data_IF_431080416559
#
_entry.id   IF_431080416559
#
_cell.length_a   1.000
_cell.length_b   1.000
_cell.length_c   1.000
_cell.angle_alpha   90.00
_cell.angle_beta   90.00
_cell.angle_gamma   90.00
#
_symmetry.space_group_name_H-M   'P 1'
#
loop_
_entity.id
_entity.type
_entity.pdbx_description
1 polymer ?
#
# COMPACT_ATOMS: atom_id res chain seq x y z
N UNK A 1 41.08 22.84 -8.08
CA UNK A 1 40.19 20.99 -7.94
C UNK A 1 39.20 21.62 -7.07
N UNK A 2 37.99 21.48 -7.83
CA UNK A 2 36.92 21.41 -7.05
C UNK A 2 36.37 19.91 -6.90
N UNK A 3 35.79 19.73 -5.40
CA UNK A 3 35.53 18.04 -5.13
C UNK A 3 34.10 17.99 -5.56
N UNK A 4 33.89 16.89 -6.61
CA UNK A 4 32.47 16.23 -7.04
C UNK A 4 32.06 16.03 -5.36
N UNK A 5 30.56 16.64 -5.64
CA UNK A 5 29.80 16.06 -4.32
C UNK A 5 28.69 15.01 -4.13
N UNK A 6 28.87 14.04 -3.50
CA UNK A 6 28.11 12.77 -3.83
C UNK A 6 26.94 13.41 -3.27
N UNK A 7 25.48 13.13 -4.37
CA UNK A 7 24.47 13.35 -4.01
C UNK A 7 23.71 12.13 -3.16
N UNK A 8 23.26 12.36 -2.01
CA UNK A 8 22.79 11.00 -1.21
C UNK A 8 21.33 10.92 -1.87
N UNK A 9 21.26 9.84 -2.21
CA UNK A 9 20.05 9.06 -2.99
C UNK A 9 19.11 9.14 -1.26
N UNK A 10 17.82 10.30 -1.21
CA UNK A 10 17.06 10.13 -0.27
C UNK A 10 16.30 8.71 -1.17
N UNK A 11 16.00 8.12 0.20
CA UNK A 11 15.15 6.84 -0.62
C UNK A 11 13.51 6.74 0.10
N UNK A 12 12.53 6.78 -0.53
CA UNK A 12 10.90 6.61 -0.23
C UNK A 12 10.63 5.62 -0.02
N UNK A 13 9.18 5.85 1.16
CA UNK A 13 9.27 4.73 1.63
C UNK A 13 7.49 4.68 1.27
N UNK A 14 6.68 3.37 0.46
CA UNK A 14 5.74 3.90 0.52
C UNK A 14 4.92 2.27 1.95
N UNK A 15 3.79 3.08 2.07
CA UNK A 15 2.56 2.70 3.59
C UNK A 15 1.49 1.93 3.27
N UNK A 16 1.00 0.89 3.55
CA UNK A 16 -0.69 1.09 3.54
C UNK A 16 -1.11 0.69 4.90
N UNK A 17 -2.25 1.32 5.06
CA UNK A 17 -2.84 0.79 6.37
C UNK A 17 -4.62 0.48 6.48
N UNK A 18 -5.06 -0.87 6.54
CA UNK A 18 -6.67 -0.90 6.67
C UNK A 18 -6.87 -0.41 8.19
N UNK A 19 -8.02 0.01 8.07
CA UNK A 19 -8.59 0.83 9.62
C UNK A 19 -10.00 0.21 9.42
N UNK A 20 -10.79 -0.39 10.28
CA UNK A 20 -12.38 -0.36 11.14
C UNK A 20 -12.67 -0.47 12.14
N UNK A 21 -13.52 0.63 12.46
CA UNK A 21 -13.91 0.88 14.12
C UNK A 21 -14.67 0.17 14.19
N UNK A 22 -15.53 0.07 15.55
CA UNK A 22 -16.57 0.37 16.42
C UNK A 22 -16.80 -0.89 17.25
N UNK A 23 -16.55 -0.72 18.73
CA UNK A 23 -16.74 -1.36 20.21
C UNK A 23 -17.71 -1.06 21.12
N UNK A 24 -18.47 -1.99 21.53
CA UNK A 24 -19.17 -1.73 22.86
C UNK A 24 -18.79 -2.06 24.03
N UNK A 25 -18.97 -1.31 24.91
CA UNK A 25 -18.16 -1.64 26.30
C UNK A 25 -19.05 -2.47 27.49
N UNK A 26 -18.16 -3.31 28.27
CA UNK A 26 -18.86 -3.97 29.34
C UNK A 26 -17.68 -4.76 30.29
N UNK A 27 -18.04 -3.83 31.60
CA UNK A 27 -17.11 -3.86 32.29
C UNK A 27 -17.74 -4.92 33.38
N UNK A 28 -16.37 -5.89 33.97
CA UNK A 28 -16.97 -6.80 34.84
C UNK A 28 -15.54 -6.65 35.83
N UNK A 29 -15.90 -6.59 37.35
CA UNK A 29 -15.07 -6.42 38.24
C UNK A 29 -13.72 -7.79 38.61
N UNK A 30 -12.90 -7.05 39.38
CA UNK A 30 -12.29 -7.64 40.50
C UNK A 30 -10.86 -7.27 41.13
N UNK A 31 -10.59 -6.70 42.14
CA UNK A 31 -9.61 -6.11 42.61
C UNK A 31 -9.80 -7.18 44.08
N UNK A 32 -8.50 -7.74 44.24
CA UNK A 32 -8.03 -8.33 46.08
C UNK A 32 -7.12 -8.79 46.21
N UNK A 33 -5.71 -8.69 45.63
CA UNK A 33 -4.79 -9.32 46.89
C UNK A 33 -3.97 -8.72 47.45
N UNK A 34 -3.44 -8.69 48.98
CA UNK A 34 -2.19 -8.23 49.58
C UNK A 34 -1.62 -9.29 49.81
N UNK A 35 0.24 -9.47 49.50
CA UNK A 35 1.13 -10.07 49.83
C UNK A 35 2.17 -9.79 49.54
N UNK A 36 3.83 -9.33 49.60
CA UNK A 36 4.83 -8.82 49.08
C UNK A 36 5.74 -10.31 49.06
N UNK A 37 5.16 -11.58 49.40
CA UNK A 37 6.39 -12.79 49.65
C UNK A 37 6.41 -13.45 48.23
N UNK A 38 6.07 -13.10 46.98
CA UNK A 38 6.63 -13.57 45.76
C UNK A 38 7.10 -12.41 44.62
N UNK A 39 8.00 -12.56 44.92
CA UNK A 39 8.65 -11.87 43.72
C UNK A 39 9.28 -12.66 42.29
N UNK A 40 8.26 -13.14 42.06
CA UNK A 40 8.68 -13.56 40.77
C UNK A 40 8.27 -12.21 39.57
N UNK A 41 8.98 -11.41 39.18
CA UNK A 41 8.89 -10.48 38.33
C UNK A 41 7.70 -10.70 36.94
N UNK A 42 6.55 -9.94 37.46
CA UNK A 42 5.54 -10.16 36.92
C UNK A 42 5.82 -9.24 35.23
N UNK A 43 5.51 -10.58 34.37
CA UNK A 43 5.29 -10.43 32.99
C UNK A 43 4.15 -9.97 33.17
N UNK A 44 3.86 -8.92 32.96
CA UNK A 44 2.51 -8.01 32.75
C UNK A 44 1.94 -8.75 31.23
N UNK A 45 1.93 -9.57 31.36
CA UNK A 45 0.86 -10.61 29.59
C UNK A 45 -0.32 -9.47 29.56
N UNK A 46 -0.42 -8.83 28.48
CA UNK A 46 -1.80 -7.94 28.24
C UNK A 46 -2.52 -9.56 28.00
N UNK A 47 -3.42 -9.44 29.36
CA UNK A 47 -3.86 -10.61 29.25
C UNK A 47 -5.37 -10.35 28.44
N UNK A 48 -6.14 -11.44 27.22
CA UNK A 48 -6.72 -11.08 26.40
C UNK A 48 -8.00 -11.19 27.18
N UNK A 49 -9.18 -10.57 26.48
CA UNK A 49 -10.47 -9.93 26.29
C UNK A 49 -10.38 -10.06 25.34
N UNK A 50 -11.10 -11.32 23.40
CA UNK A 50 -10.58 -10.71 22.94
C UNK A 50 -12.57 -10.31 22.62
N UNK A 51 -12.59 -9.10 21.50
CA UNK A 51 -13.95 -8.92 20.76
C UNK A 51 -13.34 -9.40 19.22
N UNK A 52 -13.88 -10.36 18.69
CA UNK A 52 -13.34 -10.72 17.28
C UNK A 52 -13.49 -8.93 16.64
N UNK A 53 -12.49 -8.48 16.59
CA UNK A 53 -12.02 -7.79 15.22
C UNK A 53 -10.71 -7.57 14.52
N UNK A 54 -10.80 -7.93 13.41
CA UNK A 54 -9.39 -8.87 12.36
C UNK A 54 -8.79 -7.55 12.71
N UNK A 55 -7.18 -8.19 13.37
CA UNK A 55 -6.45 -7.38 13.66
C UNK A 55 -5.78 -6.25 12.57
N UNK A 56 -5.37 -5.13 12.66
CA UNK A 56 -4.85 -4.01 11.38
C UNK A 56 -3.64 -4.46 11.05
N UNK A 57 -3.68 -4.78 9.90
CA UNK A 57 -1.81 -5.36 9.21
C UNK A 57 -1.38 -4.74 8.18
N UNK A 58 0.08 -4.81 8.68
CA UNK A 58 1.12 -3.33 7.79
C UNK A 58 1.80 -4.49 6.89
N UNK A 59 2.22 -3.60 5.40
CA UNK A 59 3.18 -4.77 5.14
C UNK A 59 3.96 -3.57 4.26
N UNK A 60 5.62 -4.24 4.31
CA UNK A 60 6.30 -3.36 3.39
C UNK A 60 7.07 -3.65 2.48
N UNK A 61 7.22 -2.93 1.47
CA UNK A 61 8.23 -3.64 0.23
C UNK A 61 9.48 -3.31 0.47
N UNK A 62 10.56 -4.07 0.75
CA UNK A 62 12.07 -3.83 1.03
C UNK A 62 12.41 -3.89 -0.52
N UNK A 63 12.60 -2.76 -1.26
CA UNK A 63 13.39 -2.89 -2.60
C UNK A 63 14.75 -3.87 -2.69
N UNK A 64 16.03 -3.36 -1.41
CA UNK A 64 17.32 -4.23 -1.45
C UNK A 64 17.32 -5.24 -0.55
N UNK A 65 16.36 -5.79 -0.22
CA UNK A 65 16.38 -7.33 0.37
C UNK A 65 15.28 -8.12 -0.59
N UNK A 66 14.75 -7.75 -1.68
CA UNK A 66 13.42 -8.12 -2.45
C UNK A 66 12.80 -9.27 -1.42
N UNK A 67 12.18 -8.55 -0.43
CA UNK A 67 11.30 -8.96 0.64
C UNK A 67 9.87 -7.92 1.04
N UNK A 68 9.06 -8.64 1.49
CA UNK A 68 7.97 -8.27 1.90
C UNK A 68 7.67 -8.17 3.84
N UNK A 69 8.22 -7.28 4.31
CA UNK A 69 8.16 -7.29 5.72
C UNK A 69 6.47 -7.40 6.39
N UNK A 70 5.82 -8.10 7.04
CA UNK A 70 4.64 -8.50 7.13
C UNK A 70 4.74 -8.13 8.70
N UNK A 71 3.58 -7.24 9.24
CA UNK A 71 2.94 -7.05 10.77
C UNK A 71 1.86 -7.24 11.27
N UNK A 72 1.23 -6.94 12.16
CA UNK A 72 0.49 -6.96 13.24
C UNK A 72 0.51 -5.67 13.91
N UNK A 73 -0.83 -4.78 14.28
CA UNK A 73 -1.20 -3.83 15.03
C UNK A 73 -1.31 -4.42 16.10
N UNK A 74 -0.92 -3.93 17.80
CA UNK A 74 -1.35 -4.45 18.53
C UNK A 74 -1.52 -3.58 19.22
N UNK A 75 -2.85 -3.27 19.43
CA UNK A 75 -3.51 -1.77 20.45
C UNK A 75 -3.23 -2.14 21.92
N UNK A 76 -3.28 -3.53 22.47
CA UNK A 76 -3.24 -3.49 23.69
C UNK A 76 -1.49 -3.70 24.15
N UNK A 77 -0.85 -3.02 23.93
CA UNK A 77 0.53 -3.20 24.14
C UNK A 77 0.80 -1.36 23.97
N UNK A 78 0.60 -0.88 23.23
CA UNK A 78 0.56 0.78 23.35
C UNK A 78 0.71 1.27 21.90
N UNK A 79 0.12 0.24 20.64
CA UNK A 79 -0.04 0.47 19.67
C UNK A 79 1.25 -0.27 18.59
N UNK A 80 2.25 -0.87 19.27
CA UNK A 80 3.12 -1.27 18.47
C UNK A 80 2.95 -2.64 17.30
N UNK A 81 4.05 -2.36 16.22
CA UNK A 81 3.66 -3.85 15.46
C UNK A 81 4.44 -4.70 15.51
N UNK A 82 3.66 -5.91 15.59
CA UNK A 82 4.60 -7.06 16.22
C UNK A 82 4.76 -7.57 14.54
N UNK A 83 5.71 -8.45 14.71
CA UNK A 83 6.35 -9.67 13.35
C UNK A 83 5.74 -10.58 13.08
N UNK A 84 4.63 -10.78 12.10
CA UNK A 84 3.81 -12.21 11.54
C UNK A 84 4.66 -13.12 11.34
N UNK A 85 4.75 -14.55 11.75
CA UNK A 85 5.53 -15.50 11.19
C UNK A 85 5.24 -16.14 10.26
N UNK A 86 5.89 -15.84 8.92
CA UNK A 86 7.21 -15.45 8.96
C UNK A 86 7.60 -14.65 9.19
N UNK A 87 8.35 -13.59 9.11
CA UNK A 87 7.98 -11.89 9.63
C UNK A 87 8.38 -11.00 8.13
N UNK A 88 8.76 -11.70 7.28
CA UNK A 88 9.24 -11.63 6.06
C UNK A 88 8.61 -12.82 4.58
N UNK A 89 8.12 -12.30 4.02
CA UNK A 89 8.15 -13.28 2.41
C UNK A 89 8.89 -12.73 1.42
N UNK A 90 9.99 -13.88 0.49
CA UNK A 90 10.54 -13.26 -0.65
C UNK A 90 9.31 -12.71 -1.78
N UNK A 91 9.63 -11.53 -2.34
CA UNK A 91 8.83 -11.34 -3.28
C UNK A 91 10.08 -11.28 -4.93
N UNK A 92 9.32 -11.39 -5.80
CA UNK A 92 9.91 -10.63 -7.01
C UNK A 92 10.87 -9.47 -7.00
N UNK A 93 12.02 -9.24 -7.94
CA UNK A 93 13.09 -8.23 -7.67
C UNK A 93 13.05 -6.87 -7.37
N UNK A 94 13.43 -6.23 -6.38
CA UNK A 94 13.05 -4.77 -6.14
C UNK A 94 11.91 -4.52 -5.60
N UNK A 95 10.98 -5.21 -4.94
CA UNK A 95 9.40 -4.20 -4.96
C UNK A 95 9.49 -2.70 -4.76
N UNK A 96 8.65 -2.01 -4.77
CA UNK A 96 8.22 -0.38 -4.69
C UNK A 96 7.02 -0.14 -4.33
N UNK A 97 6.37 0.13 -5.28
CA UNK A 97 4.63 0.13 -4.53
C UNK A 97 4.20 -0.91 -4.11
N UNK A 98 3.25 -0.99 -3.19
CA UNK A 98 2.52 -1.60 -2.38
C UNK A 98 1.26 -1.00 -2.31
N UNK A 99 -0.40 -2.24 -2.22
CA UNK A 99 -1.20 -1.67 -2.28
C UNK A 99 -1.85 -2.99 -1.77
N UNK A 100 -3.01 -2.98 -1.42
CA UNK A 100 -4.06 -3.30 -0.51
C UNK A 100 -5.25 -3.37 -0.82
N UNK A 101 -6.06 -4.76 -1.53
CA UNK A 101 -8.03 -4.59 -1.31
C UNK A 101 -8.40 -3.90 -0.43
N UNK A 102 -9.88 -3.25 -1.01
CA UNK A 102 -10.11 -2.78 0.08
C UNK A 102 -11.16 -3.54 1.57
N UNK A 103 -10.99 -5.10 0.89
CA UNK A 103 -11.45 -6.32 2.36
C UNK A 103 -10.01 -5.99 2.73
N UNK A 104 -8.97 -6.17 2.07
CA UNK A 104 -7.39 -6.43 2.82
C UNK A 104 -7.24 -8.09 2.87
N UNK A 105 -8.13 -8.65 1.42
CA UNK A 105 -8.02 -9.74 1.09
C UNK A 105 -6.44 -10.30 0.50
N UNK A 106 -6.13 -9.13 -0.46
CA UNK A 106 -5.06 -8.97 -1.70
C UNK A 106 -4.10 -8.27 -1.26
N UNK A 107 -2.64 -8.53 -1.34
CA UNK A 107 -1.77 -7.29 -1.44
C UNK A 107 -0.80 -7.61 -2.96
N UNK A 108 -0.82 -6.35 -3.21
CA UNK A 108 -0.26 -5.95 -5.03
C UNK A 108 0.93 -5.25 -4.70
N UNK A 109 1.98 -5.85 -5.86
CA UNK A 109 3.02 -5.28 -5.18
C UNK A 109 3.62 -5.03 -6.57
N UNK A 110 4.34 -3.74 -6.94
CA UNK A 110 5.03 -3.23 -8.01
C UNK A 110 6.59 -3.35 -8.32
N UNK A 111 7.18 -3.78 -9.05
CA UNK A 111 8.77 -4.34 -8.76
C UNK A 111 9.43 -3.04 -10.17
N UNK A 112 10.43 -2.64 -9.30
CA UNK A 112 11.49 -1.69 -10.94
C UNK A 112 11.83 -2.15 -11.52
N UNK A 113 12.61 -3.00 -11.25
CA UNK A 113 13.83 -3.33 -12.11
C UNK A 113 13.14 -4.22 -13.11
N UNK A 114 12.06 -5.31 -12.90
CA UNK A 114 11.36 -5.97 -13.82
C UNK A 114 9.96 -5.63 -13.92
N UNK A 115 9.52 -5.40 -15.11
CA UNK A 115 8.40 -4.95 -15.09
C UNK A 115 7.26 -5.59 -14.49
N UNK A 116 6.59 -5.70 -13.62
CA UNK A 116 5.56 -6.53 -13.36
C UNK A 116 5.09 -6.40 -12.01
N UNK A 117 4.03 -6.81 -12.12
CA UNK A 117 2.90 -6.50 -10.40
C UNK A 117 2.73 -7.97 -9.91
N UNK A 118 3.21 -8.42 -8.77
CA UNK A 118 3.06 -9.38 -8.34
C UNK A 118 1.59 -9.38 -7.11
N UNK A 119 0.92 -10.04 -7.15
CA UNK A 119 0.09 -10.57 -6.53
C UNK A 119 -0.24 -11.31 -5.18
N UNK A 120 -0.43 -11.35 -4.17
CA UNK A 120 -0.54 -11.87 -3.26
C UNK A 120 -1.83 -12.21 -2.13
N UNK A 121 -2.06 -13.45 -1.94
CA UNK A 121 -3.25 -13.47 -0.81
C UNK A 121 -2.77 -13.31 0.24
N UNK A 122 -3.50 -12.93 1.13
CA UNK A 122 -3.65 -12.90 2.31
C UNK A 122 -4.42 -13.79 3.29
N UNK A 123 -3.70 -14.47 4.14
CA UNK A 123 -4.14 -15.49 5.13
C UNK A 123 -5.16 -14.99 6.32
N UNK A 124 -6.32 -14.64 6.27
CA UNK A 124 -7.35 -14.44 7.39
C UNK A 124 -6.99 -14.45 8.67
N UNK A 125 -6.12 -15.72 8.87
CA UNK A 125 -6.26 -15.78 10.32
C UNK A 125 -4.95 -15.07 10.75
N UNK A 126 -3.30 -15.48 10.09
CA UNK A 126 -2.32 -15.00 10.48
C UNK A 126 -2.00 -13.75 10.11
N UNK A 127 -2.51 -13.24 8.96
CA UNK A 127 -2.05 -12.23 7.78
C UNK A 127 -0.62 -12.58 7.00
N UNK A 128 -0.10 -13.92 6.96
CA UNK A 128 1.06 -14.33 6.01
C UNK A 128 0.45 -14.04 4.97
N UNK A 129 1.41 -13.47 3.78
CA UNK A 129 1.10 -13.67 2.63
C UNK A 129 1.46 -14.73 1.69
N UNK A 130 0.71 -15.64 0.82
CA UNK A 130 1.59 -16.43 -0.45
C UNK A 130 1.00 -15.77 -1.75
N UNK A 131 1.88 -16.11 -2.62
CA UNK A 131 2.43 -15.31 -3.80
C UNK A 131 1.35 -16.21 -4.53
N UNK A 132 0.24 -15.62 -5.22
CA UNK A 132 -0.71 -16.19 -6.07
C UNK A 132 -0.11 -16.25 -7.63
N UNK A 133 0.10 -15.20 -8.55
CA UNK A 133 0.82 -14.85 -9.56
C UNK A 133 1.38 -13.21 -9.56
N UNK A 134 2.63 -13.54 -11.02
CA UNK A 134 3.60 -12.43 -11.35
C UNK A 134 2.70 -12.11 -12.74
N UNK A 135 2.47 -10.70 -12.76
CA UNK A 135 1.73 -10.33 -13.94
C UNK A 135 2.77 -9.09 -14.47
N UNK A 136 3.43 -10.02 -15.83
CA UNK A 136 4.55 -9.13 -16.58
C UNK A 136 3.67 -7.94 -17.16
N UNK A 137 4.30 -6.70 -17.04
CA UNK A 137 3.39 -5.50 -17.73
C UNK A 137 4.76 -5.19 -19.33
N UNK A 138 4.13 -4.78 -20.21
CA UNK A 138 5.21 -3.98 -21.44
C UNK A 138 6.09 -2.77 -20.73
N UNK A 139 7.06 -2.38 -21.21
CA UNK A 139 7.76 -1.50 -20.87
C UNK A 139 9.16 -1.89 -20.37
N UNK A 140 9.89 -1.17 -19.71
CA UNK A 140 11.68 -1.20 -19.32
C UNK A 140 10.66 -0.90 -17.59
N UNK A 141 11.62 -1.51 -17.02
CA UNK A 141 11.73 -0.49 -15.23
C UNK A 141 10.97 0.50 -15.06
N UNK A 142 10.83 0.39 -13.98
CA UNK A 142 10.15 2.18 -13.60
C UNK A 142 9.01 1.97 -12.58
N UNK A 143 8.56 0.97 -12.37
CA UNK A 143 7.12 0.82 -11.24
C UNK A 143 7.60 1.91 -10.22
N UNK A 144 6.73 2.39 -9.97
CA UNK A 144 6.74 3.75 -8.60
C UNK A 144 5.48 3.37 -7.81
N UNK A 145 4.51 3.96 -8.34
CA UNK A 145 2.90 4.50 -7.35
C UNK A 145 2.36 2.90 -7.86
N UNK A 146 1.29 2.51 -6.95
CA UNK A 146 0.42 1.68 -7.05
C UNK A 146 -0.95 1.64 -6.34
N UNK A 147 -2.05 1.37 -6.94
CA UNK A 147 -3.26 2.27 -6.14
C UNK A 147 -3.86 0.57 -6.23
N UNK A 148 -4.99 0.64 -5.51
CA UNK A 148 -6.13 -0.27 -5.92
C UNK A 148 -7.54 0.80 -6.03
N UNK A 149 -8.42 0.77 -6.39
CA UNK A 149 -9.61 1.66 -6.96
C UNK A 149 -10.60 1.57 -5.12
N UNK A 150 -11.76 2.11 -5.00
CA UNK A 150 -12.39 2.35 -3.30
C UNK A 150 -12.90 1.15 -3.39
N UNK A 151 -13.69 0.88 -4.57
CA UNK A 151 -14.10 -0.34 -4.86
C UNK A 151 -14.17 -1.66 -5.03
N UNK A 152 -12.53 -1.85 -5.39
CA UNK A 152 -11.75 -2.84 -5.13
C UNK A 152 -11.55 -3.86 -6.44
N UNK A 153 -12.38 -2.57 -7.52
CA UNK A 153 -12.31 -3.67 -9.30
C UNK A 153 -11.35 -3.22 -10.05
N UNK A 154 -10.42 -2.27 -9.28
CA UNK A 154 -9.39 -1.90 -10.26
C UNK A 154 -7.97 -1.93 -10.17
N UNK A 155 -7.48 -2.13 -10.35
CA UNK A 155 -5.37 -1.48 -10.34
C UNK A 155 -4.69 -0.96 -11.29
N UNK A 156 -4.33 0.08 -10.39
CA UNK A 156 -3.53 1.18 -11.51
C UNK A 156 -2.19 1.35 -10.99
N UNK A 157 -1.26 0.76 -11.84
CA UNK A 157 0.87 1.05 -11.85
C UNK A 157 1.22 1.88 -12.22
N UNK A 158 1.70 2.50 -11.98
CA UNK A 158 2.48 4.54 -12.33
C UNK A 158 3.52 3.36 -12.99
N UNK A 159 4.47 3.62 -14.14
CA UNK A 159 5.31 3.13 -14.55
C UNK A 159 6.16 4.84 -15.26
N UNK A 160 7.11 4.98 -14.56
CA UNK A 160 7.53 6.13 -14.13
C UNK A 160 9.10 6.44 -15.47
N UNK A 161 9.61 5.68 -16.11
CA UNK A 161 10.52 5.63 -17.33
C UNK A 161 9.60 5.03 -18.56
N UNK A 162 8.79 4.73 -18.68
CA UNK A 162 7.36 5.14 -19.49
C UNK A 162 6.38 5.76 -20.12
N UNK A 163 6.38 6.64 -18.60
CA UNK A 163 5.40 7.85 -18.67
C UNK A 163 4.06 7.04 -18.73
N UNK A 164 3.77 5.84 -18.52
CA UNK A 164 1.98 5.17 -18.72
C UNK A 164 1.90 5.24 -16.84
N UNK A 165 0.41 5.06 -16.95
CA UNK A 165 -0.64 4.05 -16.19
C UNK A 165 -0.80 2.74 -16.71
N UNK A 166 -0.55 1.80 -16.20
CA UNK A 166 -1.22 0.32 -16.60
C UNK A 166 -2.25 0.12 -15.72
N UNK A 167 -3.43 -0.34 -16.17
CA UNK A 167 -4.73 -0.74 -15.96
C UNK A 167 -5.36 -1.94 -15.91
N UNK A 168 -5.75 -2.35 -14.59
CA UNK A 168 -6.36 -3.79 -14.84
C UNK A 168 -7.73 -3.79 -13.85
N UNK A 169 -8.40 -4.23 -14.46
CA UNK A 169 -9.77 -5.29 -13.64
C UNK A 169 -9.36 -6.16 -12.66
N UNK A 170 -10.03 -5.88 -11.80
CA UNK A 170 -9.34 -7.41 -10.60
C UNK A 170 -10.56 -8.19 -9.95
N UNK A 171 -10.87 -9.44 -10.39
CA UNK A 171 -11.39 -10.20 -10.05
C UNK A 171 -11.67 -10.34 -8.65
N UNK A 172 -13.14 -10.09 -8.24
CA UNK A 172 -13.81 -9.59 -7.14
C UNK A 172 -13.58 -10.74 -5.91
N UNK A 173 -13.64 -11.90 -6.48
CA UNK A 173 -13.43 -13.08 -5.55
C UNK A 173 -12.31 -14.01 -5.70
N UNK A 174 -11.00 -13.05 -6.69
CA UNK A 174 -9.84 -14.06 -6.31
C UNK A 174 -9.28 -13.09 -6.85
N UNK A 175 -8.72 -11.50 -6.67
CA UNK A 175 -7.78 -10.50 -6.61
C UNK A 175 -6.98 -10.95 -7.99
N UNK A 176 -7.60 -11.75 -9.54
CA UNK A 176 -6.92 -12.14 -10.48
C UNK A 176 -7.14 -10.79 -11.21
N UNK A 177 -5.69 -10.29 -11.52
CA UNK A 177 -5.92 -8.98 -12.48
C UNK A 177 -5.99 -9.19 -14.09
N UNK A 178 -6.62 -8.52 -14.55
CA UNK A 178 -7.07 -8.37 -16.27
C UNK A 178 -6.98 -7.33 -16.70
N UNK A 179 -5.93 -6.96 -17.73
CA UNK A 179 -5.41 -5.86 -18.61
C UNK A 179 -7.01 -5.23 -18.96
N UNK A 180 -6.92 -3.80 -19.10
CA UNK A 180 -8.31 -2.93 -19.48
C UNK A 180 -7.97 -2.78 -20.73
N UNK A 181 -9.18 -2.62 -21.59
CA UNK A 181 -8.80 -1.87 -23.10
C UNK A 181 -9.37 -0.38 -23.02
N UNK A 182 -8.39 0.47 -23.38
CA UNK A 182 -7.35 0.39 -23.12
C UNK A 182 -6.34 0.30 -22.36
N UNK A 183 -5.29 -0.73 -22.13
CA UNK A 183 -4.71 -1.49 -21.02
C UNK A 183 -3.55 -0.58 -20.29
N UNK A 184 -3.17 0.81 -20.93
CA UNK A 184 -2.40 1.98 -20.46
C UNK A 184 -3.19 3.24 -20.54
N UNK A 185 -2.87 4.02 -19.95
CA UNK A 185 -3.02 6.13 -20.04
C UNK A 185 -1.83 6.23 -20.20
N UNK A 186 -1.28 7.61 -21.30
CA UNK A 186 -0.27 8.26 -21.18
C UNK A 186 -0.06 9.51 -20.33
N UNK A 187 0.90 9.69 -19.79
CA UNK A 187 0.80 10.56 -19.01
C UNK A 187 1.97 12.02 -19.23
N UNK A 188 1.69 12.94 -19.19
CA UNK A 188 2.79 14.37 -19.64
C UNK A 188 4.01 13.58 -19.67
N UNK A 189 4.76 13.81 -21.21
CA UNK A 189 6.17 13.02 -21.27
C UNK A 189 7.17 13.91 -20.46
N UNK A 190 8.03 13.09 -19.41
CA UNK A 190 9.00 13.34 -18.60
C UNK A 190 8.65 13.60 -17.08
N UNK A 191 7.06 13.13 -16.87
CA UNK A 191 6.56 13.58 -16.09
C UNK A 191 7.18 13.56 -14.46
N UNK A 192 8.39 12.03 -14.25
CA UNK A 192 8.40 11.52 -12.96
C UNK A 192 7.70 11.34 -12.39
N UNK A 193 6.88 10.67 -12.71
CA UNK A 193 5.90 10.26 -11.87
C UNK A 193 5.85 9.56 -10.55
N UNK A 194 5.75 9.30 -9.61
CA UNK A 194 5.80 9.32 -8.03
C UNK A 194 4.86 8.41 -7.42
N UNK A 195 3.65 8.60 -7.37
CA UNK A 195 2.42 8.34 -6.38
C UNK A 195 1.10 8.58 -7.35
N UNK A 196 0.19 7.78 -7.04
CA UNK A 196 -1.20 7.93 -7.71
C UNK A 196 -2.11 7.19 -6.27
N UNK A 197 -3.07 8.56 -6.19
CA UNK A 197 -4.12 8.49 -5.08
C UNK A 197 -5.21 8.64 -5.06
N UNK A 198 -6.61 7.67 -5.35
CA UNK A 198 -7.76 7.77 -5.30
C UNK A 198 -8.52 8.70 -4.42
N UNK A 199 -9.37 9.75 -5.15
CA UNK A 199 -10.48 10.64 -4.27
C UNK A 199 -11.08 9.66 -3.67
N UNK A 200 -11.70 9.92 -2.37
CA UNK A 200 -12.75 8.62 -1.77
C UNK A 200 -14.11 8.42 -2.06
N UNK A 201 -14.76 9.43 -3.21
CA UNK A 201 -15.62 8.95 -4.59
C UNK A 201 -15.36 8.22 -5.48
N UNK A 202 -14.27 7.97 -5.54
CA UNK A 202 -13.65 6.75 -6.52
C UNK A 202 -13.36 7.22 -7.93
N UNK A 203 -13.84 9.00 -8.08
CA UNK A 203 -14.15 8.95 -9.40
C UNK A 203 -12.75 9.68 -10.04
N UNK A 204 -11.83 10.10 -9.61
CA UNK A 204 -10.81 10.56 -9.59
C UNK A 204 -9.13 10.42 -9.17
N UNK A 205 -8.25 10.21 -9.68
CA UNK A 205 -7.16 10.11 -9.13
C UNK A 205 -5.75 10.96 -9.71
N UNK A 206 -5.27 11.17 -8.31
CA UNK A 206 -4.25 12.25 -8.69
C UNK A 206 -2.77 11.26 -8.60
N UNK A 207 -2.00 12.41 -9.64
CA UNK A 207 -0.36 12.18 -9.98
C UNK A 207 0.52 12.78 -9.79
N UNK A 208 1.29 12.68 -8.86
CA UNK A 208 2.25 13.54 -8.56
C UNK A 208 3.61 13.38 -9.62
N UNK A 209 3.89 14.82 -10.33
CA UNK A 209 4.49 14.45 -11.35
C UNK A 209 5.78 15.44 -10.94
N UNK A 210 7.25 14.64 -10.52
CA UNK A 210 8.12 15.04 -9.46
C UNK A 210 8.85 16.16 -10.80
N UNK A 211 9.36 15.62 -11.99
CA UNK A 211 9.92 16.20 -12.60
C UNK A 211 9.53 17.24 -13.47
N UNK A 212 8.53 17.21 -13.98
CA UNK A 212 7.68 18.36 -14.72
C UNK A 212 7.03 19.18 -13.41
N UNK A 213 6.82 19.48 -12.74
CA UNK A 213 6.65 20.32 -11.16
C UNK A 213 5.01 20.31 -11.34
N UNK A 214 4.32 19.26 -11.71
CA UNK A 214 2.58 19.11 -11.75
C UNK A 214 1.73 18.04 -10.92
N UNK A 215 0.98 18.27 -10.73
CA UNK A 215 -0.18 17.47 -10.60
C UNK A 215 -1.20 16.87 -11.51
N UNK A 216 -1.19 15.32 -12.40
CA UNK A 216 -2.45 15.33 -13.28
C UNK A 216 -3.34 14.85 -12.29
N UNK A 217 -4.43 15.25 -13.12
CA UNK A 217 -5.97 14.78 -12.38
C UNK A 217 -6.10 13.96 -13.53
N UNK A 218 -7.02 12.75 -12.84
CA UNK A 218 -7.52 11.91 -14.05
C UNK A 218 -9.09 11.57 -13.73
N UNK A 219 -9.80 11.40 -14.45
CA UNK A 219 -11.04 10.59 -13.98
C UNK A 219 -10.79 9.40 -14.65
N UNK A 220 -12.28 8.26 -13.78
CA UNK A 220 -12.34 7.08 -14.04
C UNK A 220 -13.38 7.14 -15.01
N UNK A 221 -13.67 6.37 -15.68
CA UNK A 221 -15.53 6.05 -16.25
C UNK A 221 -15.71 5.16 -15.73
N UNK A 222 -17.10 4.42 -15.78
CA UNK A 222 -17.36 3.35 -15.13
C UNK A 222 -17.00 2.05 -15.62
N UNK A 223 -16.61 1.49 -16.12
CA UNK A 223 -15.67 0.95 -16.51
C UNK A 223 -14.32 0.97 -16.32
N UNK A 224 -13.62 1.63 -15.28
CA UNK A 224 -12.55 2.01 -14.86
C UNK A 224 -11.60 2.30 -15.30
N UNK A 225 -12.12 2.97 -16.73
CA UNK A 225 -10.42 3.25 -17.44
C UNK A 225 -10.15 5.12 -17.08
N UNK A 226 -9.31 5.10 -16.94
CA UNK A 226 -8.99 6.58 -16.48
C UNK A 226 -8.40 7.31 -18.03
N UNK A 227 -8.82 8.85 -17.93
CA UNK A 227 -8.31 9.78 -18.44
C UNK A 227 -7.85 11.14 -18.21
N UNK A 228 -7.16 11.71 -18.72
CA UNK A 228 -6.27 12.76 -17.87
C UNK A 228 -7.75 14.09 -18.45
N UNK A 229 -8.10 14.59 -16.85
CA UNK A 229 -9.09 15.64 -17.04
C UNK A 229 -8.04 17.13 -17.12
N UNK A 230 -7.17 17.32 -16.16
CA UNK A 230 -6.24 18.08 -15.99
C UNK A 230 -5.04 18.17 -15.87
N UNK A 231 -4.16 18.82 -15.59
CA UNK A 231 -2.33 19.13 -15.22
C UNK A 231 -2.13 20.21 -14.73
N UNK A 232 -2.43 20.28 -13.59
CA UNK A 232 -1.87 21.32 -12.57
C UNK A 232 -0.33 21.36 -11.98
N UNK A 233 -0.22 22.79 -12.22
CA UNK A 233 1.56 23.36 -12.07
C UNK A 233 1.43 23.58 -10.59
N UNK A 234 2.93 22.51 -9.86
CA UNK A 234 2.93 22.89 -8.61
C UNK A 234 4.35 22.62 -8.08
N UNK A 235 5.08 22.91 -7.52
CA UNK A 235 6.69 22.89 -7.15
C UNK A 235 6.78 21.72 -6.96
N UNK A 236 7.55 20.58 -7.66
CA UNK A 236 8.43 19.16 -7.45
C UNK A 236 7.60 18.16 -6.85
N UNK A 237 6.36 18.17 -6.50
CA UNK A 237 5.75 17.37 -6.07
C UNK A 237 6.20 15.95 -5.61
N UNK A 238 6.07 15.28 -4.79
CA UNK A 238 6.05 13.87 -4.54
C UNK A 238 5.29 12.91 -3.49
N UNK A 239 5.09 13.64 -2.47
CA UNK A 239 3.90 13.02 -1.35
C UNK A 239 2.85 13.52 -1.91
N UNK A 240 1.11 12.84 -1.94
CA UNK A 240 0.16 12.64 -2.21
C UNK A 240 -1.13 11.93 -0.97
N UNK A 241 -1.97 12.93 -0.16
CA UNK A 241 -2.96 12.21 0.63
C UNK A 241 -4.18 12.81 0.08
N UNK A 242 -4.83 12.30 0.52
CA UNK A 242 -6.80 12.38 0.48
C UNK A 242 -7.18 12.92 1.27
N UNK A 243 -7.71 13.74 2.34
CA UNK A 243 -8.88 13.55 3.75
C UNK A 243 -10.01 12.31 3.02
N UNK A 244 -10.53 11.51 4.29
CA UNK A 244 -11.18 10.70 4.12
C UNK A 244 -12.70 11.21 3.50
N UNK A 245 -13.34 12.70 3.55
CA UNK A 245 -14.28 13.28 3.65
C UNK A 245 -14.18 13.75 2.29
N UNK A 246 -12.54 13.53 1.72
CA UNK A 246 -12.65 14.10 0.26
C UNK A 246 -11.95 16.20 0.04
N UNK A 247 -11.82 16.60 1.32
CA UNK A 247 -12.07 17.96 1.28
C UNK A 247 -10.52 18.48 1.22
N UNK A 248 -9.90 17.90 1.30
CA UNK A 248 -8.59 18.42 1.35
C UNK A 248 -7.37 16.81 0.93
#
# INVERSE_FOLDING_TARGET
>A
MRRKGFMKKTRSFSFAFLAGVTGLLALGVGTEFSDPSNAATDISVCSVASSASTPTRVYVSNESSNDISMFQYVDQCGGFLDPISPGTIITDTTPFGIAASPDGSDIYVATYNVPAVSHYTVDPGTGALALEASHPTSGCCGYTGLTVSIDGNYLYALNVDADLIYEFSLNPSTGAMTPLSPATVTLPGGSGSQLIVPSPDGLHYYVSNLSNSTISVLSADPSGVLSIASVTSTPTPRGLAITPDGNF
#
